data_IF_359417820388
#
_entry.id   IF_359417820388
#
_cell.length_a   1.000
_cell.length_b   1.000
_cell.length_c   1.000
_cell.angle_alpha   90.00
_cell.angle_beta   90.00
_cell.angle_gamma   90.00
#
_symmetry.space_group_name_H-M   'P 1'
#
loop_
_entity.id
_entity.type
_entity.pdbx_description
1 polymer ?
#
# COMPACT_ATOMS: atom_id res chain seq x y z
N UNK A 1 -23.39 -14.36 38.94
CA UNK A 1 -22.29 -14.30 37.36
C UNK A 1 -20.97 -14.56 37.65
N UNK A 2 -20.92 -15.74 37.48
CA UNK A 2 -19.38 -16.28 37.35
C UNK A 2 -18.56 -15.25 36.37
N UNK A 3 -17.29 -14.39 37.15
CA UNK A 3 -16.22 -13.97 36.77
C UNK A 3 -15.72 -14.22 36.12
N UNK A 4 -15.83 -13.53 34.38
CA UNK A 4 -14.88 -14.11 33.00
C UNK A 4 -13.59 -14.00 33.47
N UNK A 5 -12.96 -15.14 33.66
CA UNK A 5 -11.46 -15.03 34.02
C UNK A 5 -10.58 -14.06 32.42
N UNK A 6 -9.58 -13.40 32.93
CA UNK A 6 -9.00 -12.34 31.68
C UNK A 6 -7.25 -13.17 31.05
N UNK A 7 -7.46 -12.90 30.39
CA UNK A 7 -5.96 -13.06 29.82
C UNK A 7 -5.11 -12.73 30.63
N UNK A 8 -4.22 -13.49 31.29
CA UNK A 8 -2.98 -12.30 31.59
C UNK A 8 -2.45 -11.38 31.28
N UNK A 9 -1.82 -10.37 31.58
CA UNK A 9 -1.14 -9.37 30.80
C UNK A 9 0.08 -9.39 31.49
N UNK A 10 1.37 -10.11 30.50
CA UNK A 10 2.48 -9.96 31.28
C UNK A 10 3.13 -8.18 31.55
N UNK A 11 3.91 -8.14 32.35
CA UNK A 11 4.52 -6.90 33.39
C UNK A 11 5.91 -6.80 32.59
N UNK A 12 5.60 -6.66 31.27
CA UNK A 12 6.90 -6.63 29.76
C UNK A 12 6.89 -4.84 29.57
N UNK A 13 8.08 -4.22 29.79
CA UNK A 13 7.90 -3.14 29.21
C UNK A 13 8.94 -3.81 27.90
N UNK A 14 8.53 -3.36 26.65
CA UNK A 14 9.14 -3.18 25.37
C UNK A 14 10.46 -2.26 25.13
N UNK A 15 11.75 -2.66 25.46
CA UNK A 15 13.26 -2.09 25.18
C UNK A 15 13.88 -2.07 24.48
N UNK A 16 13.25 -0.92 23.66
CA UNK A 16 14.31 -0.98 22.14
C UNK A 16 15.99 -0.66 22.11
N UNK A 17 16.63 -0.20 23.48
CA UNK A 17 17.66 -0.44 23.37
C UNK A 17 18.80 -1.62 23.98
N UNK A 18 17.86 -2.52 24.02
CA UNK A 18 18.27 -4.13 24.70
C UNK A 18 17.58 -5.39 23.60
N UNK A 19 16.87 -4.89 22.79
CA UNK A 19 16.24 -5.61 21.69
C UNK A 19 17.39 -5.99 20.15
N UNK A 20 17.52 -7.46 20.17
CA UNK A 20 18.71 -7.42 18.95
C UNK A 20 17.83 -7.42 18.02
N UNK A 21 19.00 -6.60 16.94
CA UNK A 21 18.43 -6.19 16.02
C UNK A 21 18.56 -7.20 14.52
N UNK A 22 18.82 -8.49 15.00
CA UNK A 22 18.59 -10.00 13.88
C UNK A 22 16.84 -9.83 14.41
N UNK A 23 16.42 -10.18 15.78
CA UNK A 23 15.13 -10.09 15.76
C UNK A 23 14.67 -9.51 15.20
N UNK A 24 14.43 -7.90 15.43
CA UNK A 24 13.96 -6.36 15.46
C UNK A 24 13.33 -6.78 13.75
N UNK A 25 14.60 -7.46 13.22
CA UNK A 25 14.73 -7.39 11.66
C UNK A 25 13.65 -8.36 10.95
N UNK A 26 13.48 -9.39 12.05
CA UNK A 26 12.77 -10.79 11.53
C UNK A 26 10.93 -10.27 12.24
N UNK A 27 10.95 -9.75 13.11
CA UNK A 27 9.52 -9.37 13.95
C UNK A 27 9.14 -7.81 12.88
N UNK A 28 9.67 -7.00 12.69
CA UNK A 28 9.33 -5.75 12.45
C UNK A 28 9.90 -5.35 10.95
N UNK A 29 10.70 -6.10 10.37
CA UNK A 29 11.63 -5.82 8.91
C UNK A 29 12.57 -4.86 9.10
N UNK A 30 12.74 -3.77 10.13
CA UNK A 30 13.54 -3.02 10.41
C UNK A 30 14.77 -3.20 12.12
N UNK A 31 15.45 -2.69 11.82
CA UNK A 31 16.54 -2.60 13.39
C UNK A 31 15.45 -1.58 14.06
N UNK A 32 15.78 -1.46 15.65
CA UNK A 32 15.60 -0.69 16.29
C UNK A 32 15.47 0.69 16.05
N UNK A 33 17.18 1.09 15.61
CA UNK A 33 17.16 2.07 15.50
C UNK A 33 16.88 2.78 13.96
N UNK A 34 16.31 1.98 13.24
CA UNK A 34 16.02 2.11 11.80
C UNK A 34 14.01 2.30 12.51
N UNK A 35 13.59 2.20 12.67
CA UNK A 35 12.39 2.04 13.50
C UNK A 35 12.12 3.56 14.10
N UNK A 36 13.25 3.96 14.83
CA UNK A 36 13.55 5.61 15.33
C UNK A 36 13.63 6.61 14.32
N UNK A 37 14.10 6.10 13.28
CA UNK A 37 14.70 7.24 12.39
C UNK A 37 13.47 7.45 11.46
N UNK A 38 12.31 6.37 11.34
CA UNK A 38 11.22 6.03 10.60
C UNK A 38 10.21 6.60 11.41
N UNK A 39 10.26 6.61 12.58
CA UNK A 39 9.14 7.61 13.47
C UNK A 39 9.44 9.07 13.33
N UNK A 40 10.71 9.50 13.49
CA UNK A 40 10.81 10.57 13.10
C UNK A 40 10.41 11.27 11.42
N UNK A 41 10.72 10.40 10.56
CA UNK A 41 10.20 10.81 9.02
C UNK A 41 9.10 10.85 8.58
N UNK A 42 8.44 9.74 9.23
CA UNK A 42 7.06 9.70 9.21
C UNK A 42 6.17 10.51 10.07
N UNK A 43 6.79 11.42 11.00
CA UNK A 43 6.51 12.31 11.78
C UNK A 43 5.08 11.75 12.79
N UNK A 44 5.48 10.44 13.33
CA UNK A 44 4.62 9.73 14.08
C UNK A 44 5.33 10.97 15.52
N UNK A 45 4.14 11.15 16.60
CA UNK A 45 4.65 11.60 17.85
C UNK A 45 4.78 11.00 18.79
N UNK A 46 6.26 11.64 19.11
CA UNK A 46 6.98 10.86 20.28
C UNK A 46 6.31 10.38 21.29
N UNK A 47 5.05 10.70 21.86
CA UNK A 47 4.14 9.87 23.09
C UNK A 47 2.87 9.97 21.83
N UNK A 48 2.29 8.77 21.30
CA UNK A 48 1.42 8.42 20.40
C UNK A 48 -0.11 8.19 21.76
N UNK A 49 -1.00 8.64 21.72
CA UNK A 49 -2.37 8.53 22.25
C UNK A 49 -3.52 8.23 21.51
N UNK A 50 -3.81 7.12 21.98
CA UNK A 50 -5.32 6.51 20.95
C UNK A 50 -6.16 7.88 21.80
N UNK A 51 -7.57 7.92 20.89
CA UNK A 51 -8.80 8.17 20.94
C UNK A 51 -9.17 7.53 22.46
N UNK A 52 -8.93 6.53 22.62
CA UNK A 52 -9.08 6.11 24.01
C UNK A 52 -8.08 6.27 25.04
N UNK A 53 -7.39 6.59 25.13
CA UNK A 53 -6.84 7.16 25.91
C UNK A 53 -5.73 6.28 26.59
N UNK A 54 -5.45 5.33 25.28
CA UNK A 54 -3.70 4.19 25.67
C UNK A 54 -2.69 5.35 25.32
N UNK A 55 -1.76 5.45 26.19
CA UNK A 55 -0.80 6.14 26.02
C UNK A 55 0.97 5.69 26.04
N UNK A 56 1.38 5.69 25.09
CA UNK A 56 2.73 5.13 24.67
C UNK A 56 3.79 6.01 23.79
N UNK A 57 5.25 5.15 23.26
CA UNK A 57 5.50 6.05 22.80
C UNK A 57 5.45 5.38 21.38
N UNK A 58 6.01 6.89 20.44
CA UNK A 58 5.31 6.45 19.09
C UNK A 58 6.10 5.33 18.25
N UNK A 59 7.45 5.00 18.46
CA UNK A 59 8.20 4.02 17.84
C UNK A 59 7.91 2.46 18.69
N UNK A 60 6.94 2.50 19.85
CA UNK A 60 6.41 1.06 20.18
C UNK A 60 4.84 1.00 19.21
N UNK A 61 3.96 2.17 19.12
CA UNK A 61 3.16 1.74 18.19
C UNK A 61 3.27 1.79 16.76
N UNK A 62 4.56 2.09 16.45
CA UNK A 62 5.00 1.82 14.88
C UNK A 62 5.52 0.61 14.66
N UNK A 63 6.44 -0.42 16.16
CA UNK A 63 6.40 -1.62 16.85
C UNK A 63 5.53 -2.56 16.47
N UNK A 64 4.71 -2.52 16.97
CA UNK A 64 3.52 -3.19 17.30
C UNK A 64 2.82 -3.23 16.00
N UNK A 65 2.22 -2.03 15.07
CA UNK A 65 1.71 -2.08 14.13
C UNK A 65 3.01 -3.29 12.68
N UNK A 66 4.31 -2.81 13.27
CA UNK A 66 5.41 -3.84 12.06
C UNK A 66 5.27 -4.98 12.69
N UNK A 67 5.46 -5.42 13.81
CA UNK A 67 4.96 -6.91 14.24
C UNK A 67 3.63 -7.31 13.62
N UNK A 68 2.50 -6.53 13.62
CA UNK A 68 0.90 -7.53 13.25
C UNK A 68 1.04 -8.06 12.25
N UNK A 69 1.54 -6.24 11.21
CA UNK A 69 1.85 -6.92 9.86
C UNK A 69 2.46 -8.00 9.22
N UNK A 70 3.81 -7.89 9.47
CA UNK A 70 5.37 -8.99 9.42
C UNK A 70 4.39 -10.32 8.88
N UNK A 71 3.81 -11.27 9.99
CA UNK A 71 3.11 -12.30 10.17
C UNK A 71 1.62 -12.69 10.47
N UNK A 72 1.06 -13.20 9.95
CA UNK A 72 -0.44 -13.56 10.17
C UNK A 72 -0.83 -14.79 11.68
N UNK A 73 -0.88 -13.65 13.08
CA UNK A 73 -0.76 -14.17 14.18
C UNK A 73 -2.32 -13.44 15.10
N UNK A 74 -2.46 -14.17 16.27
CA UNK A 74 -3.36 -13.68 17.23
C UNK A 74 -2.61 -12.48 17.68
N UNK A 75 -3.63 -11.89 18.23
CA UNK A 75 -3.38 -10.72 18.99
C UNK A 75 -2.39 -10.73 20.33
N UNK A 76 -2.99 -11.97 21.11
CA UNK A 76 -1.97 -12.42 21.86
C UNK A 76 -0.61 -12.38 22.13
N UNK A 77 -0.07 -12.71 20.92
CA UNK A 77 1.30 -12.79 20.29
C UNK A 77 1.94 -11.24 20.63
N UNK A 78 1.12 -10.43 20.22
CA UNK A 78 1.61 -8.64 20.44
C UNK A 78 1.43 -8.40 21.93
N UNK A 79 0.67 -8.96 22.61
CA UNK A 79 0.09 -8.41 23.81
C UNK A 79 1.41 -8.86 24.87
N UNK A 80 2.15 -10.38 24.58
CA UNK A 80 3.20 -11.41 25.27
C UNK A 80 4.21 -10.46 24.55
N UNK A 81 4.29 -9.71 23.78
CA UNK A 81 5.29 -8.96 23.23
C UNK A 81 5.56 -7.74 24.37
N UNK A 82 4.81 -7.20 23.90
CA UNK A 82 4.46 -5.80 24.41
C UNK A 82 3.55 -5.33 25.95
N UNK A 83 3.19 -6.35 26.62
CA UNK A 83 2.76 -6.05 27.84
C UNK A 83 1.41 -5.49 28.23
N UNK A 84 0.35 -5.55 26.65
CA UNK A 84 -0.67 -4.47 26.56
C UNK A 84 -1.71 -5.97 26.36
N UNK A 85 -2.91 -5.60 27.18
CA UNK A 85 -4.13 -6.17 26.75
C UNK A 85 -4.65 -6.09 25.10
N UNK A 86 -5.11 -7.56 24.64
CA UNK A 86 -5.36 -7.98 23.08
C UNK A 86 -6.51 -6.52 22.76
N UNK A 87 -7.27 -5.97 23.35
CA UNK A 87 -8.25 -4.69 23.28
C UNK A 87 -7.08 -3.47 23.13
N UNK A 88 -6.27 -3.22 23.93
CA UNK A 88 -5.33 -1.85 23.53
C UNK A 88 -4.47 -2.16 22.47
N UNK A 89 -3.90 -3.42 22.22
CA UNK A 89 -2.91 -4.04 21.13
C UNK A 89 -3.91 -3.62 19.71
N UNK A 90 -5.07 -3.70 19.74
CA UNK A 90 -6.27 -3.43 18.35
C UNK A 90 -6.24 -2.32 18.41
N UNK A 91 -6.74 -1.32 19.37
CA UNK A 91 -6.71 0.57 18.93
C UNK A 91 -5.34 0.95 19.03
N UNK A 92 -4.47 0.82 19.63
CA UNK A 92 -3.30 1.39 19.11
C UNK A 92 -2.92 0.96 17.48
N UNK A 93 -2.64 -0.60 17.59
CA UNK A 93 -2.33 -0.76 15.75
C UNK A 93 -3.17 -0.11 14.83
N UNK A 94 -4.62 -0.28 15.10
CA UNK A 94 -5.92 0.74 14.63
C UNK A 94 -5.76 2.21 14.28
N UNK A 95 -5.37 2.43 14.89
CA UNK A 95 -4.94 4.29 15.35
C UNK A 95 -3.77 4.61 14.25
N UNK A 96 -2.22 3.64 14.65
CA UNK A 96 -1.56 3.88 13.86
C UNK A 96 -1.78 3.59 12.49
N UNK A 97 -2.53 2.61 11.96
CA UNK A 97 -2.66 2.48 10.39
C UNK A 97 -3.63 3.98 10.33
N UNK A 98 -4.41 4.42 10.57
CA UNK A 98 -5.33 5.51 10.47
C UNK A 98 -4.41 6.59 10.74
N UNK A 99 -3.57 6.63 11.33
CA UNK A 99 -2.17 7.83 11.48
C UNK A 99 -1.60 8.27 10.37
N UNK A 100 -0.78 7.10 9.68
CA UNK A 100 -0.22 7.13 8.90
C UNK A 100 -0.37 6.93 7.25
N UNK A 101 -1.79 6.10 7.22
CA UNK A 101 -2.88 6.77 6.14
C UNK A 101 -3.12 8.08 5.80
N UNK A 102 -3.64 9.02 6.87
CA UNK A 102 -4.02 10.14 6.72
C UNK A 102 -2.93 11.17 6.55
N UNK A 103 -2.17 10.65 7.08
CA UNK A 103 -0.61 11.87 7.46
C UNK A 103 -0.04 11.63 5.96
N UNK A 104 0.27 10.55 5.21
CA UNK A 104 0.77 10.30 4.12
C UNK A 104 0.29 9.48 2.48
N UNK A 105 -0.94 10.14 2.62
CA UNK A 105 -2.21 9.80 1.81
C UNK A 105 -1.49 10.73 0.31
N UNK A 106 -1.52 11.83 0.35
CA UNK A 106 -0.88 12.29 -0.47
C UNK A 106 0.77 11.94 -1.61
N UNK A 107 1.43 11.50 -0.58
CA UNK A 107 2.37 10.90 -1.13
C UNK A 107 2.24 9.47 -1.80
N UNK A 108 1.05 8.35 -0.98
CA UNK A 108 0.63 7.34 -1.47
C UNK A 108 0.01 7.73 -2.43
N UNK A 109 -0.63 8.68 -2.87
CA UNK A 109 -1.72 8.75 -4.28
C UNK A 109 -0.41 9.04 -5.61
N UNK A 110 0.59 10.06 -4.95
CA UNK A 110 1.61 10.07 -5.86
C UNK A 110 2.63 10.83 -5.19
N UNK A 111 3.75 10.42 -5.55
CA UNK A 111 4.98 11.02 -4.67
C UNK A 111 5.93 12.20 -6.04
N UNK A 112 5.30 13.03 -6.19
CA UNK A 112 5.21 13.91 -6.58
C UNK A 112 7.15 14.68 -7.19
N UNK A 113 7.34 14.88 -5.81
CA UNK A 113 9.08 15.08 -5.25
C UNK A 113 9.90 14.27 -5.76
N UNK A 114 9.74 12.91 -5.22
CA UNK A 114 10.67 11.49 -5.70
C UNK A 114 10.65 11.58 -7.13
N UNK A 115 9.24 11.01 -8.05
CA UNK A 115 9.60 10.65 -9.19
C UNK A 115 9.72 12.35 -10.34
N UNK A 116 9.81 13.78 -9.62
CA UNK A 116 10.36 14.80 -10.46
C UNK A 116 12.04 14.53 -10.30
N UNK A 117 12.24 14.12 -9.46
CA UNK A 117 13.58 14.26 -9.39
C UNK A 117 14.64 13.15 -10.27
N UNK A 118 13.52 12.29 -9.75
CA UNK A 118 14.08 10.88 -10.49
C UNK A 118 13.76 10.36 -11.99
N UNK A 119 12.61 11.22 -12.68
CA UNK A 119 12.24 10.83 -13.92
C UNK A 119 13.46 10.47 -14.86
N UNK A 120 14.20 11.36 -15.21
CA UNK A 120 14.97 11.31 -16.35
C UNK A 120 15.55 9.73 -16.15
N UNK A 121 15.95 9.32 -14.67
CA UNK A 121 16.93 8.01 -14.30
C UNK A 121 16.06 6.99 -14.72
N UNK A 122 14.69 6.97 -14.84
CA UNK A 122 13.59 5.77 -15.29
C UNK A 122 13.28 5.72 -16.78
N UNK A 123 13.31 6.89 -17.26
CA UNK A 123 13.47 7.10 -18.80
C UNK A 123 14.36 5.65 -19.30
N UNK A 124 15.66 6.67 -18.71
CA UNK A 124 17.28 5.92 -19.19
C UNK A 124 17.09 4.21 -18.79
N UNK A 125 16.55 4.49 -17.41
CA UNK A 125 16.83 3.10 -16.90
C UNK A 125 16.05 2.02 -17.89
N UNK A 126 14.86 2.23 -17.85
CA UNK A 126 13.76 1.34 -19.13
C UNK A 126 14.26 1.45 -20.41
N UNK A 127 14.66 2.54 -20.78
CA UNK A 127 15.27 2.42 -22.29
C UNK A 127 16.38 1.56 -22.48
N UNK A 128 17.44 1.65 -21.47
CA UNK A 128 18.70 0.61 -21.60
C UNK A 128 18.20 -0.58 -21.59
N UNK A 129 17.08 -0.84 -20.28
CA UNK A 129 16.61 -2.61 -20.48
C UNK A 129 15.58 -3.22 -21.57
N UNK A 130 15.44 -2.10 -22.56
CA UNK A 130 14.79 -2.15 -23.34
C UNK A 130 15.30 -2.05 -24.60
N UNK A 131 17.17 -2.17 -24.77
CA UNK A 131 17.90 -1.81 -25.97
C UNK A 131 17.52 -0.29 -27.14
N UNK A 132 17.06 0.67 -26.10
CA UNK A 132 16.71 1.85 -26.97
C UNK A 132 15.16 1.87 -27.72
N UNK A 133 14.40 0.88 -27.62
CA UNK A 133 13.11 0.44 -28.46
C UNK A 133 12.04 1.60 -27.92
N UNK A 134 12.35 1.71 -26.74
CA UNK A 134 11.64 2.73 -26.25
C UNK A 134 12.46 3.88 -25.30
N UNK A 135 11.59 5.32 -25.24
CA UNK A 135 12.86 6.54 -24.85
C UNK A 135 11.75 7.25 -23.99
N UNK A 136 10.49 7.11 -23.73
CA UNK A 136 9.96 7.52 -22.99
C UNK A 136 9.06 7.44 -21.49
N UNK A 137 9.16 5.66 -21.76
CA UNK A 137 8.39 4.99 -20.57
C UNK A 137 9.50 4.87 -19.18
N UNK A 138 8.40 5.49 -18.16
CA UNK A 138 9.50 5.74 -17.08
C UNK A 138 8.42 5.00 -15.70
N UNK A 139 7.21 4.47 -15.85
CA UNK A 139 6.77 3.50 -14.86
C UNK A 139 5.74 2.64 -15.30
N UNK A 140 5.22 1.54 -14.42
CA UNK A 140 4.46 0.17 -14.92
C UNK A 140 3.42 0.79 -13.98
N UNK A 141 2.09 0.43 -14.77
CA UNK A 141 0.37 0.52 -14.05
C UNK A 141 0.61 -0.79 -14.16
N UNK A 142 -0.47 -1.16 -12.73
CA UNK A 142 -1.03 -2.91 -12.40
C UNK A 142 -2.36 -2.60 -11.64
N UNK A 143 -3.26 -3.99 -11.98
CA UNK A 143 -4.28 -3.64 -10.84
C UNK A 143 -3.73 -5.26 -10.12
N UNK A 144 -3.93 -5.10 -8.64
CA UNK A 144 -4.17 -6.27 -7.79
C UNK A 144 -5.30 -6.26 -7.00
N UNK A 145 -5.52 -7.45 -6.35
CA UNK A 145 -6.44 -7.73 -5.40
C UNK A 145 -6.24 -8.23 -4.35
N UNK A 146 -6.71 -7.75 -2.92
CA UNK A 146 -6.75 -7.93 -1.98
C UNK A 146 -7.74 -8.54 -1.22
N UNK A 147 -7.63 -9.98 -1.27
CA UNK A 147 -8.64 -11.01 -0.90
C UNK A 147 -9.16 -10.68 0.52
N UNK A 148 -10.51 -10.96 0.81
CA UNK A 148 -10.91 -10.41 1.80
C UNK A 148 -11.97 -11.69 2.21
N UNK A 149 -12.22 -11.86 4.02
CA UNK A 149 -13.56 -12.44 4.21
C UNK A 149 -14.66 -12.16 3.88
N UNK A 150 -15.65 -13.38 3.33
CA UNK A 150 -17.19 -13.01 3.04
C UNK A 150 -17.62 -12.67 4.08
N UNK A 151 -18.48 -10.90 3.47
CA UNK A 151 -18.77 -9.89 4.77
C UNK A 151 -20.10 -10.50 5.08
N UNK A 152 -20.57 -10.67 6.29
CA UNK A 152 -21.90 -10.91 6.92
C UNK A 152 -23.32 -10.74 6.08
N UNK A 153 -23.87 -11.28 5.84
CA UNK A 153 -25.73 -10.50 5.91
C UNK A 153 -26.05 -10.16 6.61
N UNK A 154 -26.48 -8.58 6.33
CA UNK A 154 -26.15 -7.75 7.57
C UNK A 154 -27.30 -7.61 7.99
N UNK A 155 -27.39 -8.14 9.76
CA UNK A 155 -28.34 -8.38 10.42
C UNK A 155 -28.65 -7.94 11.68
N UNK A 156 -27.19 -7.62 13.10
CA UNK A 156 -27.01 -7.50 13.90
C UNK A 156 -26.56 -6.47 14.65
N UNK A 157 -25.97 -5.41 14.22
CA UNK A 157 -25.29 -4.05 14.79
C UNK A 157 -25.96 -2.59 13.98
N UNK A 158 -27.46 -2.39 14.07
CA UNK A 158 -27.63 -1.28 13.43
C UNK A 158 -28.86 -0.68 14.59
N UNK A 159 -28.97 -1.35 15.53
CA UNK A 159 -29.37 -1.19 16.71
C UNK A 159 -28.49 0.28 17.49
N UNK A 160 -28.01 1.01 17.07
CA UNK A 160 -27.38 1.81 17.32
C UNK A 160 -26.93 2.90 16.60
N UNK A 161 -27.02 2.64 15.20
CA UNK A 161 -26.82 3.05 13.83
C UNK A 161 -27.93 3.84 13.45
N UNK A 162 -28.56 3.19 13.65
CA UNK A 162 -30.56 3.21 13.15
C UNK A 162 -30.62 4.73 12.33
N UNK A 163 -30.58 5.70 13.77
CA UNK A 163 -30.89 7.06 13.33
C UNK A 163 -30.50 7.78 12.22
N UNK A 164 -28.67 7.41 11.46
CA UNK A 164 -28.64 7.95 10.65
C UNK A 164 -28.85 6.90 9.93
N UNK A 165 -28.82 6.05 9.54
CA UNK A 165 -29.16 4.87 8.57
C UNK A 165 -30.43 4.52 7.99
N UNK A 166 -31.87 5.70 8.80
CA UNK A 166 -32.83 5.61 8.40
C UNK A 166 -32.97 6.87 7.12
N UNK A 167 -32.01 8.03 7.38
CA UNK A 167 -31.99 8.81 6.19
C UNK A 167 -31.09 8.41 4.78
N UNK A 168 -31.36 7.17 4.92
CA UNK A 168 -30.71 6.33 3.00
C UNK A 168 -32.18 5.63 2.89
N UNK A 169 -32.40 6.49 1.71
CA UNK A 169 -33.64 5.33 0.76
C UNK A 169 -33.30 3.95 1.05
N UNK A 170 -34.47 3.16 1.22
CA UNK A 170 -34.54 2.02 1.19
C UNK A 170 -34.15 1.08 0.37
N UNK A 171 -33.76 1.37 -1.14
CA UNK A 171 -33.26 0.82 -2.55
C UNK A 171 -32.59 0.72 -2.45
N UNK A 172 -31.29 1.21 -1.47
CA UNK A 172 -29.57 1.22 -1.58
C UNK A 172 -28.73 0.32 -0.46
N UNK A 173 -29.49 -0.24 0.41
CA UNK A 173 -29.07 -1.05 1.46
C UNK A 173 -27.51 -2.15 -0.10
N UNK A 174 -26.83 -1.35 -0.46
CA UNK A 174 -25.84 -2.60 -1.26
C UNK A 174 -25.37 -3.74 -0.39
N UNK A 175 -25.34 -4.79 -1.04
CA UNK A 175 -24.96 -6.12 -0.65
C UNK A 175 -23.65 -6.53 -1.10
N UNK A 176 -22.89 -5.92 0.49
CA UNK A 176 -21.39 -6.05 0.38
C UNK A 176 -20.77 -6.84 -0.12
N UNK A 177 -21.77 -8.66 -0.07
CA UNK A 177 -20.94 -9.44 -0.82
C UNK A 177 -20.83 -9.67 -1.99
N UNK A 178 -21.88 -8.85 -2.58
CA UNK A 178 -21.81 -8.80 -4.23
C UNK A 178 -21.12 -7.54 -4.92
N UNK A 179 -21.08 -6.23 -3.49
CA UNK A 179 -20.07 -5.32 -4.49
C UNK A 179 -18.91 -6.00 -4.33
N UNK A 180 -18.28 -6.71 -3.62
CA UNK A 180 -16.60 -7.27 -2.89
C UNK A 180 -16.50 -8.59 -3.89
N UNK A 181 -17.57 -9.01 -4.49
CA UNK A 181 -17.33 -10.49 -5.22
C UNK A 181 -17.15 -9.74 -6.80
N UNK A 182 -15.47 -10.69 -6.58
CA UNK A 182 -14.99 -10.63 -8.49
C UNK A 182 -15.54 -11.82 -8.62
N UNK A 183 -16.30 -12.18 -9.80
CA UNK A 183 -16.70 -12.77 -10.87
C UNK A 183 -15.47 -13.69 -11.81
N UNK A 184 -14.37 -12.91 -12.34
CA UNK A 184 -13.53 -13.30 -12.63
C UNK A 184 -12.58 -14.20 -11.48
N UNK A 185 -12.03 -13.76 -10.41
CA UNK A 185 -11.45 -14.21 -9.18
C UNK A 185 -12.31 -15.39 -8.81
N UNK A 186 -13.60 -15.31 -8.61
CA UNK A 186 -14.57 -16.26 -7.93
C UNK A 186 -14.02 -16.27 -6.39
N UNK A 187 -14.26 -15.04 -5.85
CA UNK A 187 -13.74 -14.82 -4.31
C UNK A 187 -14.29 -13.28 -4.32
N UNK A 188 -14.52 -12.62 -2.46
CA UNK A 188 -14.22 -11.65 -2.20
C UNK A 188 -13.24 -11.20 -2.14
N UNK A 189 -12.73 -10.08 -2.97
CA UNK A 189 -12.15 -9.35 -2.75
C UNK A 189 -12.21 -7.70 -2.64
N UNK A 190 -11.03 -6.80 -2.82
CA UNK A 190 -10.94 -5.37 -2.72
C UNK A 190 -9.97 -5.27 -4.16
N UNK A 191 -10.10 -4.66 -5.05
CA UNK A 191 -8.94 -3.86 -6.05
C UNK A 191 -8.44 -2.67 -5.51
N UNK A 192 -7.07 -2.74 -5.70
CA UNK A 192 -6.00 -1.47 -6.01
C UNK A 192 -4.94 -1.28 -6.63
N UNK A 193 -4.73 -0.27 -6.70
CA UNK A 193 -3.94 -0.11 -8.69
C UNK A 193 -2.54 0.58 -8.06
N UNK A 194 -1.17 -0.16 -8.29
CA UNK A 194 -0.26 0.37 -7.99
C UNK A 194 0.71 0.91 -9.33
N UNK A 195 2.06 1.67 -9.00
CA UNK A 195 2.58 1.89 -9.90
C UNK A 195 3.87 1.91 -9.26
N UNK A 196 5.09 1.34 -10.48
CA UNK A 196 5.96 0.85 -9.79
C UNK A 196 6.88 1.93 -10.90
N UNK A 197 7.94 2.31 -9.97
CA UNK A 197 8.73 2.73 -11.02
C UNK A 197 10.39 2.00 -10.71
N UNK A 198 11.37 2.07 -11.77
CA UNK A 198 12.43 1.38 -12.04
C UNK A 198 12.98 1.16 -10.80
N UNK A 199 13.50 2.31 -9.47
CA UNK A 199 14.04 2.24 -8.61
C UNK A 199 13.25 1.40 -7.44
N UNK A 200 12.10 0.47 -7.62
CA UNK A 200 12.08 -1.02 -6.99
C UNK A 200 10.70 0.23 -6.26
N UNK A 201 10.14 1.22 -6.15
CA UNK A 201 9.57 1.77 -5.39
C UNK A 201 8.16 2.23 -5.87
N UNK A 202 6.82 1.72 -4.74
CA UNK A 202 5.25 2.21 -5.75
C UNK A 202 5.40 4.00 -5.03
N UNK A 203 5.77 4.29 -6.90
CA UNK A 203 5.48 5.83 -6.84
C UNK A 203 4.13 6.33 -6.33
N UNK A 204 3.12 5.96 -6.76
CA UNK A 204 1.32 5.62 -6.54
C UNK A 204 0.76 4.59 -5.98
N UNK A 205 -0.29 4.59 -5.49
CA UNK A 205 -1.49 3.24 -5.34
C UNK A 205 -2.30 4.06 -4.76
N UNK A 206 -3.71 3.47 -5.43
CA UNK A 206 -4.37 3.68 -5.37
C UNK A 206 -5.57 2.55 -4.72
N UNK A 207 -6.98 2.99 -4.38
CA UNK A 207 -7.40 2.10 -3.26
C UNK A 207 -8.14 2.01 -2.00
N UNK A 208 -8.93 1.07 -1.44
CA UNK A 208 -9.51 0.08 -2.30
C UNK A 208 -10.49 0.19 -2.89
N UNK A 209 -10.77 0.15 -3.73
CA UNK A 209 -12.47 0.05 -5.01
C UNK A 209 -13.30 -1.62 -4.89
N UNK A 210 -14.15 -1.53 -4.94
CA UNK A 210 -15.12 -2.58 -5.38
C UNK A 210 -14.60 -3.48 -6.16
N UNK A 211 -14.23 -5.10 -5.50
CA UNK A 211 -13.78 -5.95 -5.96
C UNK A 211 -14.35 -6.21 -7.79
N UNK A 212 -15.98 -5.95 -7.85
CA UNK A 212 -16.00 -6.39 -9.00
C UNK A 212 -16.32 -5.14 -10.51
N UNK A 213 -15.09 -4.46 -10.41
CA UNK A 213 -15.00 -3.56 -11.03
C UNK A 213 -13.52 -4.15 -11.80
N UNK A 214 -13.88 -3.74 -13.21
CA UNK A 214 -12.62 -3.69 -13.69
C UNK A 214 -11.63 -2.75 -13.75
N UNK A 215 -10.19 -2.96 -14.24
CA UNK A 215 -8.84 -1.89 -14.25
C UNK A 215 -9.26 -1.03 -14.88
N UNK A 216 -9.78 -0.74 -15.98
CA UNK A 216 -10.40 0.73 -16.46
C UNK A 216 -10.75 1.33 -15.82
N UNK A 217 -11.97 1.08 -15.12
CA UNK A 217 -12.91 2.02 -14.11
C UNK A 217 -11.86 2.15 -12.80
N UNK A 218 -10.77 1.20 -12.52
CA UNK A 218 -10.13 1.74 -11.48
C UNK A 218 -9.33 2.96 -11.39
N UNK A 219 -8.71 3.06 -13.10
CA UNK A 219 -7.60 4.00 -13.78
C UNK A 219 -8.58 5.06 -13.80
N UNK A 220 -9.64 4.87 -13.71
CA UNK A 220 -10.77 6.67 -14.73
C UNK A 220 -10.91 6.79 -12.91
N UNK A 221 -11.99 6.07 -11.77
CA UNK A 221 -11.72 6.48 -10.63
C UNK A 221 -10.49 7.02 -9.77
N UNK A 222 -9.24 6.49 -9.84
CA UNK A 222 -8.18 6.97 -9.49
C UNK A 222 -7.89 8.42 -9.59
N UNK A 223 -8.09 8.88 -11.08
CA UNK A 223 -7.61 10.13 -11.30
C UNK A 223 -6.49 10.54 -11.21
N UNK A 224 -5.37 9.44 -11.84
CA UNK A 224 -4.36 9.46 -12.26
C UNK A 224 -3.79 10.10 -13.36
N UNK A 225 -4.29 9.84 -14.37
CA UNK A 225 -3.85 10.27 -15.52
C UNK A 225 -4.05 11.68 -15.80
N UNK A 226 -5.81 12.22 -14.97
CA UNK A 226 -5.75 13.86 -15.16
C UNK A 226 -4.85 14.36 -13.94
N UNK A 227 -4.77 13.77 -12.76
CA UNK A 227 -3.29 14.20 -12.04
C UNK A 227 -2.13 14.43 -12.95
N UNK A 228 -1.88 13.77 -13.69
CA UNK A 228 -0.17 13.76 -14.54
C UNK A 228 -0.68 14.73 -15.17
N UNK A 229 -1.23 15.23 -16.14
CA UNK A 229 -1.56 15.90 -17.46
C UNK A 229 -1.85 17.23 -16.63
N UNK A 230 -2.91 17.86 -15.89
CA UNK A 230 -2.82 18.98 -14.98
C UNK A 230 -1.87 19.72 -14.09
N UNK A 231 -1.09 18.45 -13.14
CA UNK A 231 -0.23 19.46 -12.59
C UNK A 231 0.85 20.04 -13.44
N UNK A 232 1.16 21.04 -13.03
CA UNK A 232 2.56 22.35 -13.36
C UNK A 232 3.14 21.86 -13.50
N UNK A 233 3.89 21.29 -12.88
CA UNK A 233 5.67 20.37 -13.02
C UNK A 233 5.68 18.92 -13.95
N UNK A 234 4.50 18.41 -13.57
CA UNK A 234 4.24 16.78 -14.46
C UNK A 234 3.88 16.90 -15.36
N UNK A 235 3.15 17.97 -16.16
CA UNK A 235 2.40 17.90 -17.15
C UNK A 235 3.66 18.27 -18.25
N UNK A 236 4.65 18.88 -17.83
CA UNK A 236 6.24 19.24 -18.73
C UNK A 236 7.44 17.82 -19.04
N UNK A 237 7.22 17.01 -18.51
CA UNK A 237 7.92 16.07 -18.30
C UNK A 237 7.76 14.86 -18.90
N UNK A 238 6.63 14.96 -20.05
CA UNK A 238 6.75 13.84 -20.82
C UNK A 238 6.41 12.58 -20.69
N UNK A 239 5.71 12.12 -19.62
CA UNK A 239 5.59 11.38 -18.81
C UNK A 239 4.76 10.13 -19.63
N UNK A 240 5.09 9.13 -19.58
CA UNK A 240 4.99 7.58 -20.07
C UNK A 240 4.83 6.49 -19.26
N UNK A 241 3.62 6.39 -19.22
CA UNK A 241 3.50 4.95 -18.10
C UNK A 241 3.20 3.43 -18.96
N UNK A 242 3.43 2.77 -18.76
CA UNK A 242 3.39 0.82 -19.37
C UNK A 242 2.41 0.44 -18.62
N UNK A 243 1.05 -0.08 -18.87
CA UNK A 243 0.11 -0.65 -18.63
C UNK A 243 -0.40 -1.89 -19.00
N UNK A 244 -1.07 -3.21 -18.28
CA UNK A 244 -1.95 -4.15 -18.99
C UNK A 244 -2.72 -3.17 -20.39
N UNK A 245 -3.17 -4.09 -21.42
CA UNK A 245 -3.51 -3.13 -22.45
C UNK A 245 -5.39 -3.56 -21.86
N UNK A 246 -6.01 -4.01 -20.51
CA UNK A 246 -6.92 -3.82 -19.85
C UNK A 246 -7.39 -2.13 -19.92
N UNK A 247 -6.13 -1.02 -19.87
CA UNK A 247 -5.82 -0.01 -19.32
C UNK A 247 -6.29 0.89 -20.73
N UNK A 248 -6.14 0.51 -21.80
CA UNK A 248 -6.29 1.42 -22.78
C UNK A 248 -4.81 1.82 -23.59
N UNK A 249 -5.42 2.52 -24.29
CA UNK A 249 -3.89 3.67 -24.67
C UNK A 249 -4.33 4.99 -24.65
N UNK A 250 -3.73 6.03 -24.55
CA UNK A 250 -3.65 7.50 -24.21
C UNK A 250 -2.20 7.97 -24.44
N UNK A 251 -2.37 9.73 -24.31
CA UNK A 251 -0.87 10.10 -24.59
C UNK A 251 0.05 10.26 -23.30
N UNK A 252 -0.48 9.32 -22.36
CA UNK A 252 0.11 9.25 -20.92
C UNK A 252 0.19 7.81 -20.75
N UNK A 253 -0.35 6.37 -21.44
CA UNK A 253 -0.18 5.22 -21.28
C UNK A 253 -0.71 4.39 -22.58
N UNK A 254 0.73 3.69 -22.67
CA UNK A 254 0.43 2.65 -23.36
C UNK A 254 0.49 0.97 -23.16
N UNK A 255 0.00 0.45 -23.67
CA UNK A 255 0.18 -0.94 -23.76
C UNK A 255 0.42 -1.79 -25.21
N UNK A 256 0.77 -3.08 -24.38
CA UNK A 256 1.13 -4.04 -25.78
C UNK A 256 0.29 -4.12 -26.90
N UNK A 257 0.78 -4.08 -28.39
CA UNK A 257 0.02 -4.74 -29.18
C UNK A 257 -0.85 -5.57 -29.54
N UNK A 258 -1.81 -5.47 -30.17
CA UNK A 258 -2.81 -6.53 -29.70
C UNK A 258 -3.46 -7.15 -31.46
N UNK A 259 -2.65 -6.67 -32.01
CA UNK A 259 -3.70 -6.79 -33.79
C UNK A 259 -3.63 -8.49 -34.01
N UNK A 260 -4.38 -8.65 -35.00
CA UNK A 260 -4.45 -9.93 -35.55
C UNK A 260 -3.13 -10.21 -36.19
N UNK A 261 -2.53 -9.32 -36.73
CA UNK A 261 -1.55 -9.62 -37.16
C UNK A 261 0.05 -8.57 -36.80
N UNK A 262 0.61 -8.89 -35.74
CA UNK A 262 1.94 -7.80 -35.52
C UNK A 262 2.85 -8.11 -36.00
N UNK A 263 3.45 -7.18 -36.33
CA UNK A 263 4.85 -7.33 -37.07
C UNK A 263 6.08 -7.87 -36.19
N UNK A 264 6.85 -7.78 -36.78
CA UNK A 264 8.67 -8.17 -36.78
C UNK A 264 8.79 -7.53 -35.38
N UNK A 265 8.50 -5.71 -35.50
CA UNK A 265 9.22 -4.66 -34.99
C UNK A 265 8.00 -4.99 -33.37
N UNK A 266 6.95 -4.56 -33.66
CA UNK A 266 6.19 -4.95 -32.77
C UNK A 266 5.82 -6.21 -31.58
N UNK A 267 5.84 -7.83 -32.01
CA UNK A 267 6.70 -8.63 -31.95
C UNK A 267 7.91 -8.45 -30.60
N UNK A 268 8.77 -8.03 -31.29
CA UNK A 268 10.00 -7.56 -30.29
C UNK A 268 9.77 -6.45 -29.25
N UNK A 269 9.04 -5.35 -29.57
CA UNK A 269 8.23 -4.31 -28.48
C UNK A 269 7.59 -4.92 -27.67
N UNK A 270 6.47 -6.09 -27.63
CA UNK A 270 5.65 -6.46 -27.06
C UNK A 270 6.76 -7.80 -25.82
N UNK A 271 7.59 -8.10 -26.82
CA UNK A 271 8.38 -9.29 -25.54
C UNK A 271 9.47 -8.39 -24.94
N UNK A 272 10.17 -7.45 -25.20
CA UNK A 272 11.09 -6.48 -24.46
C UNK A 272 10.24 -5.74 -23.20
N UNK A 273 9.02 -5.23 -23.41
CA UNK A 273 8.30 -4.44 -22.21
C UNK A 273 7.40 -5.11 -21.43
N UNK A 274 7.32 -6.81 -21.94
CA UNK A 274 6.67 -7.73 -21.01
C UNK A 274 8.00 -8.09 -20.03
N UNK A 275 8.86 -8.00 -20.16
CA UNK A 275 10.02 -8.84 -19.27
C UNK A 275 9.95 -7.51 -18.56
N UNK A 276 9.99 -6.06 -18.85
CA UNK A 276 10.25 -4.69 -18.13
C UNK A 276 8.59 -4.43 -17.01
N UNK A 277 7.57 -4.93 -17.49
CA UNK A 277 6.33 -4.68 -17.02
C UNK A 277 6.03 -5.99 -15.41
N UNK A 278 7.23 -6.98 -15.91
CA UNK A 278 7.19 -7.99 -14.73
C UNK A 278 7.52 -6.94 -13.35
N UNK A 279 7.83 -6.35 -12.97
CA UNK A 279 8.40 -5.40 -12.44
C UNK A 279 7.34 -4.55 -11.56
N UNK A 280 6.22 -4.43 -11.85
CA UNK A 280 5.04 -4.34 -11.18
C UNK A 280 4.29 -5.69 -10.20
N UNK A 281 4.61 -7.23 -10.46
CA UNK A 281 4.18 -8.14 -10.04
C UNK A 281 5.26 -8.45 -9.14
N UNK A 282 6.31 -7.89 -9.19
CA UNK A 282 7.24 -8.16 -7.82
C UNK A 282 6.98 -7.06 -7.03
N UNK A 283 6.46 -5.91 -7.09
CA UNK A 283 6.36 -5.15 -6.39
C UNK A 283 5.07 -5.64 -5.58
N UNK A 284 4.57 -5.81 -5.96
CA UNK A 284 2.93 -6.65 -5.66
C UNK A 284 3.58 -7.72 -4.41
N UNK A 285 4.66 -8.81 -4.90
CA UNK A 285 4.71 -10.14 -4.59
C UNK A 285 6.12 -9.92 -3.26
N UNK A 286 7.11 -7.70 -3.50
CA UNK A 286 7.59 -7.47 -2.36
C UNK A 286 6.64 -7.48 -1.29
N UNK A 287 5.95 -6.62 -1.70
CA UNK A 287 4.47 -6.17 -0.76
C UNK A 287 4.49 -7.64 0.73
N UNK A 288 3.80 -8.47 -0.50
CA UNK A 288 2.89 -9.21 0.01
C UNK A 288 4.11 -10.36 1.26
N UNK A 289 5.40 -11.17 0.75
CA UNK A 289 6.12 -11.02 1.64
C UNK A 289 6.44 -10.47 2.28
N UNK A 290 7.03 -9.61 2.40
CA UNK A 290 7.63 -8.93 3.93
C UNK A 290 6.32 -8.11 4.98
N UNK A 291 5.19 -8.49 4.36
CA UNK A 291 3.80 -7.90 4.85
C UNK A 291 2.71 -9.52 4.95
N UNK A 292 3.12 -10.24 5.45
CA UNK A 292 2.50 -11.64 4.83
C UNK A 292 0.78 -11.56 5.70
N UNK A 293 0.52 -10.39 7.06
CA UNK A 293 -1.05 -9.85 7.19
C UNK A 293 -1.98 -9.89 6.18
N UNK A 294 -1.36 -9.05 5.07
CA UNK A 294 -2.56 -8.89 4.25
C UNK A 294 -2.81 -9.44 3.43
N UNK A 295 -2.37 -10.32 2.99
CA UNK A 295 -2.91 -11.84 2.13
C UNK A 295 -3.74 -13.07 3.45
N UNK A 296 -3.77 -12.39 4.20
CA UNK A 296 -4.55 -13.04 5.38
C UNK A 296 -5.76 -13.06 5.35
N UNK A 297 -6.41 -13.43 4.17
CA UNK A 297 -7.96 -13.17 3.97
C UNK A 297 -9.08 -13.18 5.12
N UNK A 298 -9.02 -14.50 6.04
CA UNK A 298 -9.55 -14.30 7.07
C UNK A 298 -9.65 -13.47 8.40
N UNK A 299 -8.83 -12.63 8.11
CA UNK A 299 -8.83 -11.06 8.78
C UNK A 299 -9.09 -10.22 8.11
N UNK A 300 -8.93 -9.75 7.14
CA UNK A 300 -9.67 -8.56 6.63
C UNK A 300 -11.13 -8.78 6.39
N UNK A 301 -11.61 -8.11 7.80
CA UNK A 301 -12.97 -7.97 8.05
C UNK A 301 -12.97 -6.59 7.61
N UNK A 302 -14.23 -6.36 6.37
CA UNK A 302 -14.40 -4.92 6.42
C UNK A 302 -15.85 -4.42 7.15
N UNK A 303 -16.01 -3.60 7.34
CA UNK A 303 -16.38 -2.90 8.73
C UNK A 303 -16.24 -3.45 10.03
N UNK A 304 -15.23 -4.27 10.09
CA UNK A 304 -14.75 -4.40 11.45
C UNK A 304 -12.97 -4.05 11.83
N UNK A 305 -12.47 -3.86 10.48
CA UNK A 305 -10.98 -3.80 10.12
C UNK A 305 -10.74 -2.63 9.28
N UNK A 306 -9.64 -1.56 9.44
CA UNK A 306 -9.85 -1.10 8.31
C UNK A 306 -8.82 -1.27 7.05
N UNK A 307 -8.85 -2.21 6.20
CA UNK A 307 -8.59 -3.19 5.60
C UNK A 307 -8.13 -2.61 4.44
N UNK A 308 -8.38 -1.55 4.02
CA UNK A 308 -7.85 -0.38 2.87
C UNK A 308 -6.92 0.11 3.28
N UNK A 309 -6.71 0.82 5.22
CA UNK A 309 -5.69 1.34 5.31
C UNK A 309 -4.37 0.05 5.34
N UNK A 310 -4.71 -0.90 5.76
CA UNK A 310 -3.88 -1.64 5.83
C UNK A 310 -2.88 -2.40 4.79
N UNK A 311 -3.28 -2.25 3.62
CA UNK A 311 -2.56 -2.61 2.58
C UNK A 311 -1.53 -0.68 1.90
N UNK A 312 -2.58 -0.35 2.19
CA UNK A 312 -1.67 1.51 2.13
C UNK A 312 -0.70 1.69 2.79
N UNK A 313 -0.64 1.25 4.05
CA UNK A 313 0.28 1.21 4.93
C UNK A 313 1.62 0.38 4.65
N UNK A 314 1.06 -0.80 4.50
CA UNK A 314 2.04 -1.81 4.23
C UNK A 314 2.75 -1.11 2.49
N UNK A 315 2.28 -0.50 1.83
CA UNK A 315 2.88 -0.20 0.73
C UNK A 315 3.93 0.71 1.30
N UNK A 316 3.03 1.97 1.69
CA UNK A 316 4.39 3.06 2.77
C UNK A 316 5.81 2.20 3.51
N UNK A 317 5.38 1.54 4.01
CA UNK A 317 6.50 0.63 5.06
C UNK A 317 7.27 0.21 4.02
N UNK A 318 6.55 -0.16 3.10
CA UNK A 318 7.68 -1.01 1.99
C UNK A 318 8.38 -0.70 1.29
N UNK A 319 8.41 0.88 0.62
CA UNK A 319 8.65 1.90 0.14
C UNK A 319 9.90 2.33 1.18
N UNK A 320 9.73 3.05 2.62
CA UNK A 320 10.74 3.14 3.37
C UNK A 320 11.90 1.93 3.35
N UNK A 321 11.37 1.05 3.66
CA UNK A 321 12.34 -0.47 3.36
C UNK A 321 13.23 -0.14 2.19
N UNK A 322 12.67 -0.49 1.09
CA UNK A 322 13.44 -0.20 0.07
C UNK A 322 14.26 0.96 -0.12
N UNK A 323 14.10 1.98 0.66
CA UNK A 323 14.56 3.13 1.03
C UNK A 323 15.97 2.87 1.61
N UNK A 324 15.99 2.38 2.88
CA UNK A 324 16.62 2.19 3.84
C UNK A 324 17.83 0.85 3.63
N UNK A 325 17.02 -0.11 2.64
CA UNK A 325 17.74 -1.24 2.26
C UNK A 325 18.49 -0.76 0.47
N UNK A 326 18.81 0.24 0.27
CA UNK A 326 19.51 1.01 -0.97
C UNK A 326 18.93 0.19 -1.85
N UNK A 327 17.77 -0.43 -2.10
CA UNK A 327 17.33 -1.24 -3.39
C UNK A 327 16.08 -2.47 -2.67
N UNK A 328 15.76 -3.10 -4.07
CA UNK A 328 15.38 -4.46 -4.12
C UNK A 328 15.43 -4.87 -5.16
N UNK A 329 14.50 -6.14 -5.53
CA UNK A 329 15.00 -6.94 -6.96
C UNK A 329 14.52 -6.10 -8.26
N UNK A 330 13.34 -5.01 -7.83
CA UNK A 330 12.95 -4.22 -9.12
C UNK A 330 14.70 -3.43 -9.39
N UNK A 331 14.82 -2.59 -8.51
CA UNK A 331 15.89 -1.94 -8.68
C UNK A 331 17.14 -1.81 -9.26
N UNK A 332 17.84 -3.12 -8.74
CA UNK A 332 18.53 -4.13 -9.19
C UNK A 332 18.50 -4.21 -10.94
N UNK A 333 16.74 -4.73 -11.36
CA UNK A 333 17.15 -5.40 -12.27
C UNK A 333 17.01 -3.89 -13.12
N UNK A 334 16.99 -2.99 -12.87
CA UNK A 334 16.80 -1.95 -13.95
C UNK A 334 18.17 -0.87 -13.95
N UNK A 335 18.85 -1.23 -12.40
CA UNK A 335 19.85 -0.60 -12.23
C UNK A 335 20.04 1.16 -12.11
N UNK A 336 18.64 1.29 -11.00
CA UNK A 336 18.31 2.33 -10.59
C UNK A 336 18.05 2.51 -8.88
N UNK A 337 19.10 3.14 -8.31
CA UNK A 337 19.00 3.35 -7.02
C UNK A 337 17.87 4.28 -6.63
N UNK A 338 16.82 3.63 -5.42
CA UNK A 338 15.90 4.65 -4.59
C UNK A 338 16.54 5.71 -3.96
N UNK A 339 15.68 6.49 -3.66
CA UNK A 339 15.76 7.97 -2.96
C UNK A 339 16.52 7.53 -1.46
N UNK A 340 16.81 8.54 -1.49
CA UNK A 340 17.39 8.47 0.52
C UNK A 340 16.03 8.91 0.87
N UNK A 341 15.79 7.59 2.47
CA UNK A 341 14.77 8.00 2.91
C UNK A 341 14.24 9.16 3.75
N UNK A 342 15.08 10.14 4.22
CA UNK A 342 15.00 11.40 4.01
C UNK A 342 14.18 12.23 2.83
N UNK A 343 14.51 11.82 2.22
CA UNK A 343 13.99 12.46 0.49
C UNK A 343 12.71 12.00 0.52
N UNK A 344 12.28 10.68 0.16
CA UNK A 344 11.36 9.88 0.38
C UNK A 344 10.24 10.21 0.84
N UNK A 345 10.66 10.51 2.23
CA UNK A 345 9.06 11.05 3.09
C UNK A 345 9.59 12.89 3.32
N UNK A 346 10.00 13.29 2.69
CA UNK A 346 9.25 15.05 2.15
C UNK A 346 7.86 15.04 1.60
N UNK A 347 6.91 15.88 1.98
CA UNK A 347 5.83 15.94 1.64
C UNK A 347 5.44 16.41 0.67
N UNK A 348 4.64 16.10 -0.70
CA UNK A 348 4.47 16.41 -2.27
C UNK A 348 4.70 17.66 -2.51
N UNK A 349 4.80 18.74 -3.61
CA UNK A 349 4.96 19.50 -3.98
C UNK A 349 3.67 20.63 -3.30
N UNK A 350 2.13 19.41 -3.34
CA UNK A 350 1.03 19.85 -2.62
C UNK A 350 1.04 20.26 -1.28
N UNK A 351 1.04 21.59 -1.25
CA UNK A 351 0.49 22.32 0.01
C UNK A 351 -0.79 23.36 -0.26
N UNK A 352 -2.23 23.19 0.53
CA UNK A 352 -3.06 23.60 0.49
C UNK A 352 -3.66 24.24 -0.88
N UNK A 353 -5.07 23.35 -1.22
CA UNK A 353 -6.27 23.88 -1.18
C UNK A 353 -7.25 22.67 -1.76
N UNK A 354 -8.19 21.98 -1.15
CA UNK A 354 -9.34 20.96 -1.20
C UNK A 354 -10.38 21.48 0.09
#
# INVERSE_FOLDING_TARGET
MLSVERPFIPDVRFDFDTYPDPNATEDFRFTCSELLELTSVMNIPNVFITRTGDRLLGVEALAMLCYRISFPGKLSRIRKQFGRSDPACSRIITETYCFLDNEWQDTLFFNDRVFVEKHTQYKQAVSAKANGIVDNISMFIDGTKGFICRPGKRQRRISALQSALDAIPIGDKENLQKVCYSGHKRHHCLNYQGVCTPDGSCISFYGPIEGRLHDSTMLRESRLLPYLEHNEILANLGVMTYGDPAYGINNMLCSPFRNAYVSSDEQRFNSTMSKSRVSIEWLFGIVKKKWAFIDWNKKHQILLTPVGRMVRVAVLLTNANTCIRKGNQISKYFGCAPPELTTYFRKPYRNRES
#
